data_IF_280540413538
#
_entry.id   IF_280540413538
#
_cell.length_a   1.000
_cell.length_b   1.000
_cell.length_c   1.000
_cell.angle_alpha   90.00
_cell.angle_beta   90.00
_cell.angle_gamma   90.00
#
_symmetry.space_group_name_H-M   'P 1'
#
loop_
_entity.id
_entity.type
_entity.pdbx_description
1 polymer ?
#
# COMPACT_ATOMS: atom_id res chain seq x y z
N UNK A 1 -14.07 19.07 8.84
CA UNK A 1 -13.81 17.71 9.26
C UNK A 1 -13.84 17.04 7.67
N UNK A 2 -13.02 16.31 7.15
CA UNK A 2 -12.91 15.59 5.68
C UNK A 2 -13.60 14.75 5.78
N UNK A 3 -15.05 14.50 5.34
CA UNK A 3 -15.51 13.08 4.74
C UNK A 3 -15.25 12.00 4.21
N UNK A 4 -15.30 10.81 5.00
CA UNK A 4 -14.95 9.76 4.09
C UNK A 4 -16.40 9.47 2.88
N UNK A 5 -15.39 9.08 1.62
CA UNK A 5 -16.08 8.66 0.48
C UNK A 5 -16.39 7.06 0.68
N UNK A 6 -16.93 6.74 0.36
CA UNK A 6 -17.11 4.69 0.05
C UNK A 6 -17.92 4.77 -1.10
N UNK A 7 -17.03 4.20 -2.09
CA UNK A 7 -17.42 3.63 -3.29
C UNK A 7 -17.93 2.00 -3.56
N UNK A 8 -19.12 1.65 -3.11
CA UNK A 8 -19.39 0.89 -3.69
C UNK A 8 -19.50 0.12 -4.97
N UNK A 9 -18.76 -1.01 -5.40
CA UNK A 9 -18.79 -1.15 -6.68
C UNK A 9 -18.07 -2.83 -6.89
N UNK A 10 -19.05 -3.45 -7.87
CA UNK A 10 -18.39 -4.73 -8.08
C UNK A 10 -17.27 -5.05 -9.09
N UNK A 11 -16.27 -6.37 -9.05
CA UNK A 11 -15.53 -6.69 -10.10
C UNK A 11 -15.75 -6.10 -11.38
N UNK A 12 -15.00 -5.24 -12.30
CA UNK A 12 -15.10 -4.37 -13.33
C UNK A 12 -15.90 -3.59 -13.84
N UNK A 13 -16.56 -2.95 -12.50
CA UNK A 13 -17.13 -1.81 -12.52
C UNK A 13 -16.77 -1.04 -12.22
N UNK A 14 -15.45 -0.51 -13.12
CA UNK A 14 -14.58 0.78 -13.06
C UNK A 14 -14.46 1.70 -11.99
N UNK A 15 -13.74 0.65 -10.66
CA UNK A 15 -13.54 1.44 -9.44
C UNK A 15 -11.91 2.32 -9.75
N UNK A 16 -11.36 1.02 -10.55
CA UNK A 16 -9.75 1.81 -10.74
C UNK A 16 -9.62 3.30 -11.47
N UNK A 17 -10.62 3.13 -12.55
CA UNK A 17 -11.14 4.27 -13.53
C UNK A 17 -11.55 5.43 -12.79
N UNK A 18 -12.54 5.39 -11.35
CA UNK A 18 -12.81 6.41 -11.24
C UNK A 18 -12.19 6.94 -9.77
N UNK A 19 -11.47 5.79 -9.54
CA UNK A 19 -10.15 6.13 -8.26
C UNK A 19 -8.49 7.55 -9.78
N UNK A 20 -8.37 6.92 -10.02
CA UNK A 20 -7.82 7.75 -11.30
C UNK A 20 -7.94 8.71 -11.63
N UNK A 21 -9.29 9.15 -11.91
CA UNK A 21 -10.23 10.25 -12.52
C UNK A 21 -10.26 11.04 -11.46
N UNK A 22 -10.29 10.63 -10.15
CA UNK A 22 -10.60 11.71 -8.72
C UNK A 22 -9.17 12.44 -8.41
N UNK A 23 -7.75 10.83 -8.83
CA UNK A 23 -6.51 11.52 -8.24
C UNK A 23 -6.03 12.35 -9.42
N UNK A 24 -6.29 12.47 -10.78
CA UNK A 24 -6.34 13.31 -11.95
C UNK A 24 -6.92 14.79 -11.71
N UNK A 25 -7.76 14.90 -11.20
CA UNK A 25 -8.99 16.16 -11.01
C UNK A 25 -8.48 17.22 -9.86
N UNK A 26 -7.87 16.25 -8.79
CA UNK A 26 -6.99 16.59 -7.61
C UNK A 26 -6.04 17.45 -7.90
N UNK A 27 -5.08 16.24 -8.77
CA UNK A 27 -3.99 17.49 -9.43
C UNK A 27 -4.23 18.52 -10.62
N UNK A 28 -5.06 18.36 -11.28
CA UNK A 28 -5.33 19.40 -12.34
C UNK A 28 -5.93 20.42 -11.79
N UNK A 29 -6.58 19.76 -10.60
CA UNK A 29 -6.97 21.35 -9.49
C UNK A 29 -5.90 22.31 -8.71
N UNK A 30 -5.10 21.59 -8.46
CA UNK A 30 -3.82 21.93 -7.77
C UNK A 30 -2.49 21.08 -8.43
N UNK A 31 -2.11 21.48 -9.50
CA UNK A 31 -0.64 20.93 -9.93
C UNK A 31 0.17 20.51 -8.43
N UNK A 32 0.51 20.99 -7.54
CA UNK A 32 1.46 20.90 -6.28
C UNK A 32 0.92 19.66 -5.61
N UNK A 33 -0.29 18.85 -5.64
CA UNK A 33 -1.69 18.53 -4.46
C UNK A 33 -1.10 16.62 -4.77
N UNK A 34 -0.06 16.46 -5.93
CA UNK A 34 0.70 14.94 -6.07
C UNK A 34 1.15 14.53 -4.99
N UNK A 35 1.84 15.79 -4.28
CA UNK A 35 2.53 15.60 -2.81
C UNK A 35 1.88 15.19 -2.08
N UNK A 36 1.32 15.62 -1.68
CA UNK A 36 0.14 15.48 -0.69
C UNK A 36 -0.81 14.63 -0.78
N UNK A 37 -1.08 13.39 -1.79
CA UNK A 37 -2.16 12.54 -2.36
C UNK A 37 -1.23 11.35 -2.00
N UNK A 38 -1.85 10.50 -1.02
CA UNK A 38 -1.44 8.93 -1.19
C UNK A 38 -2.48 8.66 -1.60
N UNK A 39 -2.06 7.28 -2.91
CA UNK A 39 -2.80 6.41 -3.17
C UNK A 39 -2.39 5.36 -2.67
N UNK A 40 -3.20 4.11 -2.06
CA UNK A 40 -2.95 2.70 -2.11
C UNK A 40 -3.57 1.59 -2.47
N UNK A 41 -2.81 0.54 -2.54
CA UNK A 41 -3.62 -0.56 -3.54
C UNK A 41 -2.93 -2.04 -2.65
N UNK A 42 -3.72 -2.97 -3.08
CA UNK A 42 -3.31 -4.08 -2.42
C UNK A 42 -2.22 -4.67 -3.08
N UNK A 43 -1.38 -5.12 -3.93
CA UNK A 43 -1.12 -5.75 -4.57
C UNK A 43 0.13 -4.78 -5.68
N UNK A 44 1.51 -5.45 -6.00
CA UNK A 44 2.44 -4.69 -6.57
C UNK A 44 1.89 -4.21 -8.07
N UNK A 45 1.20 -5.02 -8.47
CA UNK A 45 0.64 -5.48 -9.90
C UNK A 45 -0.57 -4.05 -10.31
N UNK A 46 -1.53 -3.72 -9.30
CA UNK A 46 -2.66 -3.10 -9.04
C UNK A 46 -1.92 -1.72 -8.96
N UNK A 47 -0.81 -1.65 -7.93
CA UNK A 47 0.26 -0.21 -8.06
C UNK A 47 0.59 0.37 -8.98
N UNK A 48 1.04 -0.70 -10.01
CA UNK A 48 2.17 -0.12 -11.40
C UNK A 48 0.91 0.30 -12.58
N UNK A 49 0.04 -0.60 -12.48
CA UNK A 49 -1.21 -0.12 -13.35
C UNK A 49 -1.96 0.88 -13.02
N UNK A 50 -1.67 1.29 -11.76
CA UNK A 50 -2.46 2.79 -11.55
C UNK A 50 -1.49 3.77 -11.80
N UNK A 51 -0.42 3.59 -11.25
CA UNK A 51 0.46 4.54 -11.63
C UNK A 51 0.74 5.05 -12.91
N UNK A 52 1.07 3.75 -13.68
CA UNK A 52 1.01 4.16 -15.35
C UNK A 52 -0.13 4.68 -16.08
N UNK A 53 -1.28 3.97 -15.54
CA UNK A 53 -2.91 4.93 -16.12
C UNK A 53 -2.34 6.21 -15.69
N UNK A 54 -2.46 6.93 -14.61
CA UNK A 54 -2.15 8.54 -13.70
C UNK A 54 -1.56 9.16 -14.89
N UNK A 55 0.05 8.85 -14.87
CA UNK A 55 0.94 9.27 -15.63
C UNK A 55 0.36 9.41 -17.03
N UNK A 56 0.24 7.99 -18.07
CA UNK A 56 -0.10 8.22 -19.14
C UNK A 56 -1.50 9.19 -19.77
N UNK A 57 -2.39 9.44 -18.57
CA UNK A 57 -3.48 10.39 -18.80
C UNK A 57 -2.92 11.36 -18.51
N UNK A 58 -2.24 11.98 -17.42
CA UNK A 58 -1.79 13.32 -17.64
C UNK A 58 -0.72 13.78 -18.82
N UNK A 59 -0.03 12.60 -19.28
CA UNK A 59 0.60 12.91 -20.97
C UNK A 59 -0.28 13.22 -21.64
N UNK A 60 -1.41 12.27 -22.03
CA UNK A 60 -2.04 12.81 -22.89
C UNK A 60 -2.81 14.07 -23.07
N UNK A 61 -3.55 14.09 -22.22
CA UNK A 61 -3.99 15.56 -21.50
C UNK A 61 -3.36 17.10 -21.86
N UNK A 62 -1.85 16.45 -21.34
CA UNK A 62 -0.63 17.82 -21.80
C UNK A 62 -0.40 17.38 -23.02
N UNK A 63 -0.76 16.66 -23.92
CA UNK A 63 -0.09 16.58 -25.36
C UNK A 63 -1.20 17.18 -25.97
N UNK A 64 -2.39 17.13 -25.57
CA UNK A 64 -3.78 17.49 -26.22
C UNK A 64 -4.50 16.11 -26.93
N UNK A 65 -3.51 14.87 -26.75
CA UNK A 65 -3.71 13.73 -27.11
C UNK A 65 -5.70 13.36 -26.04
N UNK A 66 -6.41 12.63 -26.87
CA UNK A 66 -7.55 11.69 -26.64
C UNK A 66 -7.61 11.08 -25.53
N UNK A 67 -8.17 11.66 -24.34
CA UNK A 67 -7.73 10.78 -23.46
C UNK A 67 -9.49 10.75 -22.55
N UNK A 68 -9.74 9.76 -22.34
CA UNK A 68 -10.97 9.45 -21.97
C UNK A 68 -11.84 10.29 -20.40
N UNK A 69 -10.62 10.77 -19.70
CA UNK A 69 -10.99 11.62 -18.91
C UNK A 69 -11.19 12.86 -19.16
N UNK A 70 -11.26 13.57 -20.13
CA UNK A 70 -11.51 15.30 -20.50
C UNK A 70 -12.95 15.55 -20.38
N UNK A 71 -13.47 14.94 -20.65
CA UNK A 71 -14.95 15.67 -20.40
C UNK A 71 -15.54 15.62 -19.33
N UNK A 72 -14.98 13.88 -18.77
CA UNK A 72 -15.15 14.37 -17.20
C UNK A 72 -14.76 15.38 -15.94
N UNK A 73 -13.20 15.67 -16.56
CA UNK A 73 -12.40 16.53 -15.83
C UNK A 73 -13.11 17.79 -16.38
N UNK A 74 -13.34 18.35 -17.10
CA UNK A 74 -13.82 19.82 -17.65
C UNK A 74 -15.30 19.64 -16.90
N UNK A 75 -16.09 18.92 -17.02
CA UNK A 75 -17.25 19.02 -16.48
C UNK A 75 -17.68 18.85 -15.19
N UNK A 76 -16.18 17.88 -14.30
CA UNK A 76 -15.73 18.07 -12.71
C UNK A 76 -15.11 19.34 -12.24
N UNK A 77 -14.64 20.29 -13.02
CA UNK A 77 -13.81 21.14 -12.72
C UNK A 77 -14.16 22.82 -12.97
N UNK A 78 -15.59 22.72 -14.08
CA UNK A 78 -15.34 23.87 -14.92
C UNK A 78 -14.92 24.80 -15.33
N UNK A 79 -13.35 23.97 -16.46
CA UNK A 79 -12.85 24.55 -16.55
C UNK A 79 -12.83 23.77 -18.27
N UNK A 80 -12.34 24.86 -19.39
CA UNK A 80 -12.32 24.64 -20.31
C UNK A 80 -10.66 23.52 -21.05
N UNK A 81 -10.97 23.05 -21.73
CA UNK A 81 -9.78 21.62 -22.35
C UNK A 81 -8.63 22.42 -22.12
N UNK A 82 -8.18 24.08 -22.64
CA UNK A 82 -6.75 24.29 -22.64
C UNK A 82 -6.51 24.76 -21.75
N UNK A 83 -7.49 25.16 -20.59
CA UNK A 83 -6.97 25.20 -19.26
C UNK A 83 -6.42 23.59 -18.32
N UNK A 84 -7.03 22.50 -18.41
CA UNK A 84 -6.87 21.12 -18.27
C UNK A 84 -5.71 21.15 -18.69
N UNK A 85 -5.11 21.42 -20.04
CA UNK A 85 -3.71 21.36 -21.16
C UNK A 85 -2.97 21.60 -20.06
N UNK A 86 -3.16 23.16 -20.30
CA UNK A 86 -2.05 23.83 -19.36
C UNK A 86 -2.05 23.54 -17.89
N UNK A 87 -2.71 22.73 -17.35
CA UNK A 87 -2.18 22.69 -15.98
C UNK A 87 -1.69 21.34 -15.91
N UNK A 88 -2.00 20.32 -16.91
CA UNK A 88 -2.09 19.19 -16.98
C UNK A 88 -0.34 19.03 -17.34
N UNK A 89 0.48 19.90 -18.09
CA UNK A 89 1.77 19.97 -18.40
C UNK A 89 2.45 20.33 -17.22
N UNK A 90 1.86 21.74 -16.23
CA UNK A 90 2.79 21.53 -15.43
C UNK A 90 2.30 20.65 -14.60
N UNK A 91 1.30 20.13 -13.88
CA UNK A 91 1.30 18.35 -13.26
C UNK A 91 2.40 17.64 -13.46
N UNK A 92 2.50 17.21 -15.28
CA UNK A 92 3.20 15.88 -15.64
C UNK A 92 4.71 16.90 -15.19
N UNK A 93 5.49 18.03 -15.34
CA UNK A 93 6.34 18.57 -15.84
C UNK A 93 6.94 18.56 -14.12
N UNK A 94 5.99 19.03 -13.36
CA UNK A 94 6.75 19.12 -11.40
C UNK A 94 6.75 17.48 -11.19
N UNK A 95 5.86 16.22 -11.41
CA UNK A 95 5.97 14.75 -10.90
C UNK A 95 7.07 14.65 -11.85
N UNK A 96 7.68 14.29 -12.81
CA UNK A 96 8.74 14.28 -13.39
C UNK A 96 10.09 14.87 -12.54
N UNK A 97 9.91 16.04 -12.40
CA UNK A 97 11.05 16.56 -11.73
C UNK A 97 11.01 16.08 -9.82
N UNK A 98 10.32 15.42 -9.59
CA UNK A 98 10.12 14.74 -8.17
C UNK A 98 9.08 14.16 -7.83
N UNK A 99 9.51 13.04 -9.04
CA UNK A 99 9.30 11.62 -8.80
C UNK A 99 8.60 10.87 -7.29
N UNK A 100 10.03 10.95 -6.42
CA UNK A 100 9.74 10.36 -5.35
C UNK A 100 8.69 11.18 -4.43
N UNK A 101 7.82 12.12 -4.91
CA UNK A 101 6.71 12.50 -3.77
C UNK A 101 5.47 12.06 -4.45
N UNK A 102 5.62 11.29 -5.92
CA UNK A 102 4.54 10.71 -6.15
C UNK A 102 4.27 9.17 -5.34
N UNK A 103 2.94 9.95 -4.92
CA UNK A 103 3.54 8.31 -3.92
C UNK A 103 1.31 7.34 -4.16
N UNK A 104 2.23 6.67 -5.06
CA UNK A 104 1.00 5.29 -5.19
C UNK A 104 1.68 4.27 -4.92
N UNK A 105 1.30 3.59 -3.70
CA UNK A 105 2.17 2.27 -2.88
C UNK A 105 1.37 1.48 -2.65
N UNK A 106 1.66 0.18 -2.25
CA UNK A 106 1.34 -0.72 -1.67
C UNK A 106 0.85 -0.69 -0.24
N UNK A 107 -0.37 -1.12 0.27
CA UNK A 107 -0.55 -0.94 1.77
C UNK A 107 0.66 -1.47 2.51
N UNK A 108 1.61 -2.30 2.47
CA UNK A 108 2.70 -3.06 3.17
C UNK A 108 3.64 -1.52 3.44
N UNK A 109 4.33 -1.07 1.93
CA UNK A 109 4.97 -0.11 1.72
C UNK A 109 4.81 1.42 2.42
N UNK A 110 3.23 1.45 2.15
CA UNK A 110 2.46 2.33 3.26
C UNK A 110 3.36 2.01 4.90
N UNK A 111 2.83 1.20 5.55
CA UNK A 111 3.15 0.82 6.73
C UNK A 111 4.90 0.96 6.81
N UNK A 112 5.54 -0.13 5.81
CA UNK A 112 7.34 -0.05 6.29
C UNK A 112 7.68 1.78 6.50
N UNK A 113 6.65 2.51 5.70
CA UNK A 113 7.11 3.88 5.32
C UNK A 113 6.66 4.89 6.74
N UNK A 114 5.89 4.31 7.28
CA UNK A 114 5.95 4.66 8.59
C UNK A 114 6.75 4.33 9.47
N UNK A 115 6.98 2.99 9.83
CA UNK A 115 7.72 2.33 10.71
C UNK A 115 8.93 3.31 10.59
N UNK A 116 9.56 3.26 9.07
CA UNK A 116 10.99 3.70 8.71
C UNK A 116 11.00 5.44 9.52
N UNK A 117 9.80 6.05 9.50
CA UNK A 117 9.67 7.34 10.39
C UNK A 117 9.47 7.34 11.75
N UNK A 118 9.41 6.12 12.25
CA UNK A 118 8.90 5.92 13.75
C UNK A 118 9.99 5.21 14.55
N UNK A 119 11.29 4.96 13.39
CA UNK A 119 11.83 3.77 14.09
C UNK A 119 12.15 4.27 15.54
N UNK A 120 12.93 5.46 15.61
CA UNK A 120 13.87 5.96 16.46
C UNK A 120 12.97 5.99 17.81
N UNK A 121 11.74 6.23 17.75
CA UNK A 121 10.85 6.54 18.83
C UNK A 121 10.21 4.92 18.95
N UNK A 122 10.22 4.03 18.26
CA UNK A 122 9.80 2.59 18.53
C UNK A 122 11.15 1.77 19.25
N UNK A 123 12.22 2.58 19.04
CA UNK A 123 13.46 1.80 19.24
C UNK A 123 13.81 0.56 18.86
N UNK A 124 13.47 0.52 17.73
CA UNK A 124 14.01 -0.73 17.01
C UNK A 124 15.04 -0.41 16.42
N UNK A 125 16.07 -1.27 16.09
CA UNK A 125 16.85 -1.70 15.39
C UNK A 125 17.08 -0.77 13.83
N UNK A 126 18.00 -0.25 13.38
CA UNK A 126 18.33 0.56 11.75
C UNK A 126 18.01 -0.64 11.27
N UNK A 127 18.74 -2.00 10.87
CA UNK A 127 18.70 -3.04 9.70
C UNK A 127 17.17 -4.07 10.59
N UNK A 128 16.22 -3.13 11.19
CA UNK A 128 15.00 -4.84 11.13
C UNK A 128 14.75 -4.79 9.99
N UNK A 129 14.75 -6.07 10.00
CA UNK A 129 13.85 -7.18 8.41
C UNK A 129 12.26 -7.42 8.58
N UNK A 130 11.25 -7.31 8.00
CA UNK A 130 10.18 -7.41 8.04
C UNK A 130 9.77 -8.82 7.37
N UNK A 131 9.77 -10.00 8.52
CA UNK A 131 9.40 -11.37 7.88
C UNK A 131 7.72 -11.17 7.55
N UNK A 132 7.43 -11.91 6.17
CA UNK A 132 6.50 -12.05 5.53
C UNK A 132 5.75 -13.70 6.16
N UNK A 133 6.43 -14.56 5.75
CA UNK A 133 6.62 -16.12 5.55
C UNK A 133 6.66 -16.09 7.38
N UNK A 134 4.62 -16.37 7.66
CA UNK A 134 4.38 -16.72 8.96
C UNK A 134 4.99 -18.61 9.49
N UNK A 135 5.15 -18.99 8.18
CA UNK A 135 5.68 -20.80 8.80
C UNK A 135 7.15 -20.97 9.11
N UNK A 136 8.12 -19.69 8.36
CA UNK A 136 9.43 -19.38 8.90
C UNK A 136 9.61 -19.15 10.33
N UNK A 137 8.64 -17.93 10.57
CA UNK A 137 8.49 -17.45 11.45
C UNK A 137 8.07 -18.30 13.06
N UNK A 138 7.09 -19.93 12.90
CA UNK A 138 6.84 -20.26 13.32
C UNK A 138 7.92 -21.29 14.09
N UNK A 139 8.55 -21.92 12.55
CA UNK A 139 9.58 -22.95 12.86
C UNK A 139 10.62 -22.20 13.83
N UNK A 140 11.55 -21.00 13.68
CA UNK A 140 12.27 -20.11 14.36
C UNK A 140 11.50 -19.78 15.50
N UNK A 141 10.57 -19.35 15.64
CA UNK A 141 9.96 -19.21 17.26
C UNK A 141 10.15 -20.59 18.33
N UNK A 142 9.40 -21.81 17.55
CA UNK A 142 9.31 -23.08 17.94
C UNK A 142 10.97 -23.43 18.12
N UNK A 143 12.10 -23.43 17.58
CA UNK A 143 13.11 -23.48 17.36
C UNK A 143 13.90 -22.56 19.28
N UNK A 144 13.75 -21.70 19.23
CA UNK A 144 13.91 -21.20 19.80
C UNK A 144 13.45 -21.23 21.20
N UNK A 145 12.05 -21.42 21.56
CA UNK A 145 11.52 -22.42 23.09
C UNK A 145 11.79 -23.68 22.78
N UNK A 146 12.37 -24.78 22.06
CA UNK A 146 13.15 -25.61 22.52
C UNK A 146 14.19 -25.54 22.93
N UNK A 147 15.07 -24.44 22.50
CA UNK A 147 16.47 -24.29 22.82
C UNK A 147 16.66 -23.80 24.62
N UNK A 148 14.94 -22.87 24.80
CA UNK A 148 14.99 -21.74 26.19
C UNK A 148 14.26 -23.06 27.54
N UNK A 149 13.61 -24.60 26.88
CA UNK A 149 13.34 -25.41 28.00
C UNK A 149 14.78 -25.73 28.48
N UNK A 150 15.84 -25.74 28.32
CA UNK A 150 17.10 -26.29 29.85
C UNK A 150 16.98 -25.01 30.34
N UNK A 151 16.55 -23.83 30.44
CA UNK A 151 16.77 -22.49 31.22
C UNK A 151 16.00 -22.50 31.51
N UNK A 152 14.53 -23.07 31.62
CA UNK A 152 13.24 -22.04 31.85
C UNK A 152 12.42 -23.68 32.56
N UNK A 153 12.09 -23.49 33.87
CA UNK A 153 11.48 -24.68 34.57
C UNK A 153 10.05 -25.04 34.19
N UNK A 154 9.19 -23.61 33.70
CA UNK A 154 7.82 -22.94 33.68
C UNK A 154 7.75 -24.25 32.43
N UNK A 155 8.27 -24.15 31.23
CA UNK A 155 8.12 -24.27 30.12
C UNK A 155 8.30 -26.11 29.75
N UNK A 156 9.45 -26.32 30.84
CA UNK A 156 9.51 -27.56 30.74
C UNK A 156 8.67 -28.17 31.31
N UNK A 157 8.13 -28.14 32.19
CA UNK A 157 6.84 -28.75 32.73
C UNK A 157 5.63 -28.82 32.22
N UNK A 158 5.16 -27.17 31.56
CA UNK A 158 4.05 -27.30 30.42
C UNK A 158 4.28 -28.38 29.24
N UNK A 159 5.39 -28.33 29.01
CA UNK A 159 5.92 -29.07 27.60
C UNK A 159 5.18 -30.46 27.86
N UNK A 160 5.44 -31.25 29.06
CA UNK A 160 6.01 -32.64 29.98
C UNK A 160 4.02 -32.83 29.92
N UNK A 161 3.33 -31.86 30.63
CA UNK A 161 2.17 -32.03 30.90
C UNK A 161 1.35 -32.20 29.65
N UNK A 162 1.96 -31.25 28.40
CA UNK A 162 1.45 -31.20 27.41
C UNK A 162 1.21 -32.70 26.32
N UNK A 163 2.51 -33.06 26.77
CA UNK A 163 3.07 -34.34 26.16
C UNK A 163 2.47 -35.79 26.70
N UNK A 164 2.24 -35.44 27.95
CA UNK A 164 1.42 -36.56 28.80
C UNK A 164 0.15 -36.63 28.13
N UNK A 165 -0.62 -35.44 28.21
CA UNK A 165 -2.05 -35.54 27.67
C UNK A 165 -2.38 -36.07 26.46
N UNK A 166 -1.34 -35.92 25.45
CA UNK A 166 -1.11 -36.23 23.96
C UNK A 166 -1.03 -37.67 23.75
N UNK A 167 -0.05 -38.06 24.67
CA UNK A 167 0.00 -39.68 24.55
C UNK A 167 -1.18 -40.24 25.14
N UNK A 168 -2.08 -39.63 26.12
CA UNK A 168 -3.10 -40.15 26.62
C UNK A 168 -4.38 -40.32 25.94
N UNK A 169 -4.49 -39.35 24.99
CA UNK A 169 -5.36 -39.21 23.74
C UNK A 169 -5.05 -39.97 22.43
N UNK A 170 -4.31 -41.19 22.94
CA UNK A 170 -3.45 -41.56 21.84
C UNK A 170 -3.06 -40.99 20.12
N UNK A 171 -2.89 -39.96 20.36
CA UNK A 171 -3.00 -39.35 18.97
C UNK A 171 -0.86 -39.26 18.08
N UNK A 172 -1.23 -39.75 17.60
CA UNK A 172 0.23 -39.92 16.72
C UNK A 172 0.47 -38.55 16.67
N UNK A 173 1.99 -38.62 17.32
CA UNK A 173 3.26 -37.35 16.80
C UNK A 173 2.95 -37.67 14.46
N UNK A 174 2.29 -36.97 14.03
CA UNK A 174 2.52 -35.84 12.89
C UNK A 174 3.89 -35.22 12.58
N UNK A 175 4.99 -35.57 12.59
CA UNK A 175 6.23 -34.74 12.24
C UNK A 175 6.32 -34.47 11.06
#
# INVERSE_FOLDING_TARGET
MKRAKILSASAGSGKTYKLALKYICDIIKHPDSYRNILAVTFTNKATEEMKSRILREIHQLASGGKSPYVDSICSTLSLSEDKVRQRALTARTKILHNYSRFSVLTIDRFFQRILRAFIKELSLDLNYNIELDTNLLLERSADSLIESIAANSEIREWLLEYASERLDEGSRWDM
#
